data_IF_974673993692
#
_entry.id   IF_974673993692
#
_cell.length_a   1.000
_cell.length_b   1.000
_cell.length_c   1.000
_cell.angle_alpha   90.00
_cell.angle_beta   90.00
_cell.angle_gamma   90.00
#
_symmetry.space_group_name_H-M   'P 1'
#
loop_
_entity.id
_entity.type
_entity.pdbx_description
1 polymer ?
#
# COMPACT_ATOMS: atom_id res chain seq x y z
N UNK A 1 7.79 -49.66 -3.63
CA UNK A 1 7.61 -49.15 -2.23
C UNK A 1 8.14 -47.48 -2.53
N UNK A 2 7.66 -46.60 -3.01
CA UNK A 2 7.78 -45.32 -3.03
C UNK A 2 7.59 -44.36 -2.21
N UNK A 3 8.24 -43.64 -1.34
CA UNK A 3 7.67 -42.88 -0.07
C UNK A 3 7.10 -41.77 -0.39
N UNK A 4 6.13 -41.61 0.23
CA UNK A 4 5.24 -40.38 0.11
C UNK A 4 5.76 -39.26 0.61
N UNK A 5 6.57 -38.22 -0.16
CA UNK A 5 6.82 -36.53 0.27
C UNK A 5 5.53 -36.13 0.82
N UNK A 6 5.36 -35.84 2.10
CA UNK A 6 4.18 -35.36 2.54
C UNK A 6 4.73 -33.86 2.30
N UNK A 7 3.99 -33.48 1.02
CA UNK A 7 4.23 -31.62 1.01
C UNK A 7 3.58 -30.88 1.64
N UNK A 8 4.46 -30.03 2.75
CA UNK A 8 3.45 -29.61 3.89
C UNK A 8 3.53 -28.12 3.38
N UNK A 9 2.12 -27.92 2.17
CA UNK A 9 2.79 -26.79 1.21
C UNK A 9 2.07 -25.18 2.65
N UNK A 10 3.08 -24.46 3.16
CA UNK A 10 2.96 -23.20 3.76
C UNK A 10 2.62 -23.52 5.53
N UNK A 11 3.92 -23.96 6.27
CA UNK A 11 3.88 -23.74 6.94
C UNK A 11 3.37 -22.18 8.12
N UNK A 12 3.53 -21.69 7.62
CA UNK A 12 3.93 -19.79 8.45
C UNK A 12 2.85 -19.42 7.49
N UNK A 13 1.37 -19.35 7.60
CA UNK A 13 0.36 -18.50 7.26
C UNK A 13 -0.06 -17.55 8.42
N UNK A 14 0.19 -16.10 8.72
CA UNK A 14 0.46 -15.17 9.68
C UNK A 14 -1.00 -15.15 10.26
N UNK A 15 -0.83 -15.16 11.46
CA UNK A 15 -2.14 -15.73 12.07
C UNK A 15 -2.49 -14.33 12.28
N UNK A 16 -3.85 -13.31 11.72
CA UNK A 16 -4.44 -12.00 12.04
C UNK A 16 -4.72 -12.09 13.41
N UNK A 17 -3.89 -11.25 14.40
CA UNK A 17 -3.88 -11.15 15.59
C UNK A 17 -5.43 -9.70 15.38
N UNK A 18 -6.55 -10.34 16.47
CA UNK A 18 -7.29 -9.73 16.34
C UNK A 18 -6.87 -7.75 17.61
N UNK A 19 -6.21 -7.09 16.96
CA UNK A 19 -5.99 -5.65 17.59
C UNK A 19 -7.12 -4.66 17.07
N UNK A 20 -7.76 -4.36 17.86
CA UNK A 20 -8.78 -3.21 17.82
C UNK A 20 -8.92 -2.08 16.69
N UNK A 21 -9.81 -2.49 16.08
CA UNK A 21 -10.41 -1.00 14.83
C UNK A 21 -10.51 0.19 15.32
N UNK A 22 -9.35 0.64 15.21
CA UNK A 22 -9.17 2.02 14.89
C UNK A 22 -10.02 2.26 13.47
N UNK A 23 -11.30 3.19 13.47
CA UNK A 23 -11.76 4.08 12.72
C UNK A 23 -11.01 4.86 12.05
N UNK A 24 -11.44 5.18 10.89
CA UNK A 24 -10.39 6.14 10.19
C UNK A 24 -10.75 7.64 10.62
N UNK A 25 -10.22 7.74 11.85
CA UNK A 25 -10.83 8.83 12.51
C UNK A 25 -10.39 9.98 12.44
N UNK A 26 -11.01 11.14 12.34
CA UNK A 26 -10.44 12.65 12.06
C UNK A 26 -9.56 13.44 13.32
N UNK A 27 -9.64 12.42 14.55
CA UNK A 27 -9.33 12.28 15.51
C UNK A 27 -7.34 12.70 15.33
N UNK A 28 -6.89 13.76 15.73
CA UNK A 28 -5.71 13.51 15.17
C UNK A 28 -4.79 13.87 17.08
N UNK A 29 -4.94 12.93 18.00
CA UNK A 29 -4.41 12.67 19.18
C UNK A 29 -3.21 13.13 18.99
N UNK A 30 -2.18 12.62 17.89
CA UNK A 30 -0.60 12.99 18.00
C UNK A 30 -0.74 14.32 17.12
N UNK A 31 -1.36 15.19 16.61
CA UNK A 31 -1.05 16.35 16.08
C UNK A 31 -0.58 16.32 14.59
N UNK A 32 -0.09 14.96 13.69
CA UNK A 32 -0.10 14.43 12.65
C UNK A 32 -0.35 14.85 11.48
N UNK A 33 -1.72 14.93 10.92
CA UNK A 33 -2.30 16.16 10.00
C UNK A 33 -1.90 16.90 9.56
N UNK A 34 -1.73 17.94 10.84
CA UNK A 34 -1.30 19.22 10.64
C UNK A 34 0.39 19.51 10.17
N UNK A 35 1.61 18.24 10.15
CA UNK A 35 2.81 18.57 9.97
C UNK A 35 3.37 17.50 9.29
N UNK A 36 4.75 17.46 9.26
CA UNK A 36 4.97 16.74 9.20
C UNK A 36 6.43 15.88 10.05
N UNK A 37 6.27 16.35 11.35
CA UNK A 37 7.11 16.24 12.49
C UNK A 37 7.84 14.77 12.80
N UNK A 38 6.70 13.81 12.57
CA UNK A 38 6.67 12.48 12.67
C UNK A 38 7.36 11.67 11.58
N UNK A 39 7.49 12.45 10.38
CA UNK A 39 8.44 11.81 9.37
C UNK A 39 9.88 11.18 10.20
N UNK A 40 10.65 10.25 10.08
CA UNK A 40 12.28 10.01 10.18
C UNK A 40 12.66 10.29 8.69
N UNK A 41 12.02 9.90 7.60
CA UNK A 41 13.05 9.61 6.41
C UNK A 41 13.30 10.63 5.57
N UNK A 42 12.62 12.15 6.21
CA UNK A 42 13.19 13.25 5.63
C UNK A 42 12.04 13.25 4.25
N UNK A 43 11.10 12.47 3.75
CA UNK A 43 10.91 12.36 2.71
C UNK A 43 8.88 12.38 2.14
N UNK A 44 8.42 12.41 3.55
CA UNK A 44 6.89 12.73 3.50
C UNK A 44 6.06 13.54 3.29
N UNK A 45 5.16 13.97 3.35
CA UNK A 45 4.61 15.23 3.20
C UNK A 45 2.82 14.69 4.23
N UNK A 46 2.45 16.09 4.41
CA UNK A 46 0.93 15.92 4.82
C UNK A 46 0.06 14.79 4.37
N UNK A 47 -0.84 14.49 5.10
CA UNK A 47 -1.81 13.78 4.82
C UNK A 47 -3.09 14.07 5.08
N UNK A 48 -4.14 13.59 4.33
CA UNK A 48 -5.67 13.84 4.95
C UNK A 48 -5.79 13.20 6.49
N UNK A 49 -5.45 11.47 6.45
CA UNK A 49 -6.18 10.96 7.26
C UNK A 49 -4.87 10.35 8.28
N UNK A 50 -5.37 10.09 9.30
CA UNK A 50 -4.04 10.04 10.69
C UNK A 50 -3.26 8.70 10.06
N UNK A 51 -4.48 7.84 9.62
CA UNK A 51 -3.47 6.58 8.94
C UNK A 51 -2.77 6.51 7.90
N UNK A 52 -2.91 7.73 6.91
CA UNK A 52 -1.98 8.34 5.47
C UNK A 52 -0.80 8.59 6.27
N UNK A 53 -1.09 9.31 7.00
CA UNK A 53 0.47 10.07 7.57
C UNK A 53 1.16 8.69 8.68
N UNK A 54 2.39 7.76 8.12
CA UNK A 54 3.05 6.88 8.03
C UNK A 54 4.29 7.20 7.52
N UNK A 55 5.11 7.11 8.14
CA UNK A 55 6.73 6.84 7.65
C UNK A 55 6.81 5.77 7.39
N UNK A 56 7.48 5.38 6.53
CA UNK A 56 8.54 4.18 6.01
C UNK A 56 8.89 3.49 6.48
N UNK A 57 9.77 4.20 7.57
CA UNK A 57 10.65 3.84 8.66
C UNK A 57 9.84 3.10 9.90
N UNK A 58 8.54 3.54 10.15
CA UNK A 58 7.60 3.54 10.94
C UNK A 58 6.87 1.76 10.75
N UNK A 59 7.28 1.43 9.68
CA UNK A 59 7.01 -0.32 9.39
C UNK A 59 8.38 -1.32 9.31
N UNK A 60 7.78 -1.85 10.03
CA UNK A 60 9.16 -3.28 10.66
C UNK A 60 9.43 -3.63 9.26
N UNK A 61 8.77 -4.07 7.91
CA UNK A 61 8.84 -4.67 6.97
C UNK A 61 9.76 -4.48 6.04
N UNK A 62 9.69 -2.82 6.07
CA UNK A 62 10.15 -1.87 5.34
C UNK A 62 11.95 -1.88 5.50
N UNK A 63 11.88 -1.69 6.97
CA UNK A 63 13.25 -1.42 7.40
C UNK A 63 13.77 -2.86 7.01
N UNK A 64 13.50 -4.37 7.46
CA UNK A 64 14.11 -5.58 6.96
C UNK A 64 14.43 -5.58 5.69
N UNK A 65 13.94 -4.95 4.50
CA UNK A 65 14.79 -4.88 3.16
C UNK A 65 14.94 -3.41 3.22
N UNK A 66 15.53 -2.10 3.69
CA UNK A 66 16.12 -1.31 3.41
C UNK A 66 17.67 -1.64 3.51
N UNK A 67 18.50 -1.01 2.57
CA UNK A 67 20.00 -1.11 3.01
C UNK A 67 20.09 0.12 4.36
N UNK A 68 21.70 -0.58 4.91
CA UNK A 68 22.36 0.13 5.87
C UNK A 68 22.48 2.02 5.44
N UNK A 69 22.38 1.83 4.36
CA UNK A 69 23.18 3.79 3.99
C UNK A 69 21.77 4.18 3.32
N UNK A 70 20.62 3.45 3.21
CA UNK A 70 19.34 4.20 3.01
C UNK A 70 18.66 4.64 3.74
N UNK A 71 18.19 5.82 3.57
CA UNK A 71 17.37 6.84 4.79
C UNK A 71 15.61 6.94 4.58
N UNK A 72 15.43 6.39 2.84
CA UNK A 72 14.05 6.42 3.22
C UNK A 72 13.95 5.24 1.69
N UNK A 73 12.97 4.36 1.94
CA UNK A 73 12.37 3.08 0.78
C UNK A 73 12.41 3.82 -0.74
N UNK A 74 12.02 5.14 -0.86
CA UNK A 74 11.76 6.01 -1.75
C UNK A 74 13.47 5.90 -2.97
N UNK A 75 14.16 6.01 -1.67
CA UNK A 75 16.05 5.74 -2.26
C UNK A 75 16.62 4.17 -2.28
N UNK A 76 15.57 3.36 -2.19
CA UNK A 76 16.31 2.01 -2.59
C UNK A 76 16.50 1.53 -3.96
N UNK A 77 17.56 1.16 -4.25
CA UNK A 77 17.75 0.60 -5.39
C UNK A 77 16.71 0.07 -6.75
N UNK A 78 15.36 -0.53 -6.10
CA UNK A 78 14.57 -1.04 -6.85
C UNK A 78 13.56 -0.29 -6.72
N UNK A 79 12.91 0.48 -5.95
CA UNK A 79 11.99 1.66 -5.89
C UNK A 79 11.70 1.59 -7.33
N UNK A 80 12.35 2.50 -8.30
CA UNK A 80 12.02 2.33 -9.27
C UNK A 80 11.51 1.41 -10.16
N UNK A 81 12.13 0.04 -9.90
CA UNK A 81 11.24 -0.95 -11.07
C UNK A 81 10.53 -1.17 -10.30
N UNK A 82 9.86 -1.37 -9.14
CA UNK A 82 8.62 -1.83 -8.38
C UNK A 82 7.63 -0.99 -8.53
N UNK A 83 7.92 0.37 -8.18
CA UNK A 83 7.03 1.48 -7.64
C UNK A 83 6.98 2.46 -8.74
N UNK A 84 7.89 2.52 -9.81
CA UNK A 84 7.53 3.76 -10.68
C UNK A 84 8.01 3.06 -12.30
N UNK A 85 8.40 2.05 -12.57
CA UNK A 85 8.30 1.47 -14.00
C UNK A 85 7.11 1.16 -14.79
N UNK A 86 6.52 2.06 -15.60
CA UNK A 86 5.51 2.11 -16.09
C UNK A 86 4.99 0.55 -16.49
N UNK A 87 5.87 -0.52 -17.00
CA UNK A 87 5.43 -1.82 -17.79
C UNK A 87 5.49 -2.56 -16.47
N UNK A 88 5.91 -1.74 -15.72
CA UNK A 88 5.97 -3.29 -14.21
C UNK A 88 4.76 -2.42 -13.35
N UNK A 89 4.41 -1.10 -13.65
CA UNK A 89 2.61 -0.85 -13.43
C UNK A 89 1.45 -1.59 -14.10
N UNK A 90 1.55 -1.33 -15.49
CA UNK A 90 0.96 -1.64 -16.39
C UNK A 90 0.33 -3.18 -15.94
N UNK A 91 1.88 -3.92 -16.02
CA UNK A 91 1.78 -5.43 -15.58
C UNK A 91 1.18 -6.08 -14.40
N UNK A 92 1.28 -4.90 -13.21
CA UNK A 92 0.31 -5.23 -12.09
C UNK A 92 -1.42 -4.80 -12.71
N UNK A 93 -1.42 -3.94 -12.90
CA UNK A 93 -2.94 -3.28 -13.68
C UNK A 93 -3.66 -4.88 -14.04
N UNK A 94 -3.05 -5.49 -15.27
CA UNK A 94 -3.35 -6.58 -16.16
C UNK A 94 -3.39 -7.61 -14.83
N UNK A 95 -2.50 -8.03 -14.20
CA UNK A 95 -3.30 -9.18 -12.84
C UNK A 95 -3.91 -9.08 -12.25
N UNK A 96 -3.97 -7.84 -11.53
CA UNK A 96 -4.80 -7.54 -10.11
C UNK A 96 -6.36 -7.80 -11.25
N UNK A 97 -6.53 -6.70 -12.73
CA UNK A 97 -8.00 -7.08 -12.99
C UNK A 97 -8.43 -8.29 -14.12
N UNK A 98 -7.32 -9.25 -14.28
CA UNK A 98 -7.60 -10.15 -14.69
C UNK A 98 -8.34 -11.31 -14.62
N UNK A 99 -9.06 -11.44 -13.41
CA UNK A 99 -10.44 -12.02 -13.34
C UNK A 99 -11.27 -11.27 -13.20
N UNK A 100 -11.32 -10.18 -12.63
CA UNK A 100 -12.31 -9.12 -12.37
C UNK A 100 -13.17 -8.68 -13.88
N UNK A 101 -14.51 -7.79 -13.40
CA UNK A 101 -15.22 -7.47 -14.37
C UNK A 101 -14.68 -6.03 -14.73
N UNK A 102 -13.88 -5.64 -14.11
CA UNK A 102 -13.54 -3.75 -13.92
C UNK A 102 -13.19 -3.85 -15.02
N UNK A 103 -13.45 -2.49 -16.08
CA UNK A 103 -12.23 -2.08 -16.63
C UNK A 103 -11.58 -1.30 -16.09
N UNK A 104 -10.34 -0.75 -16.48
CA UNK A 104 -8.77 0.10 -16.08
C UNK A 104 -8.64 0.68 -17.30
N UNK A 105 -8.19 1.73 -17.15
CA UNK A 105 -7.32 2.88 -18.60
C UNK A 105 -5.52 3.01 -18.44
N UNK A 106 -5.15 2.16 -19.36
CA UNK A 106 -3.85 2.79 -18.92
C UNK A 106 -3.48 4.33 -19.18
N UNK A 107 -4.14 5.09 -19.39
CA UNK A 107 -4.23 6.78 -20.38
C UNK A 107 -4.61 7.22 -18.73
N UNK A 108 -4.95 6.73 -17.73
CA UNK A 108 -5.70 7.31 -16.98
C UNK A 108 -4.53 7.32 -15.90
N UNK A 109 -4.68 8.54 -15.57
CA UNK A 109 -3.60 8.88 -13.69
C UNK A 109 -3.84 8.15 -13.05
N UNK A 110 -5.22 7.98 -12.61
CA UNK A 110 -5.66 7.20 -11.35
C UNK A 110 -5.48 5.61 -11.42
N UNK A 111 -5.68 5.26 -12.60
CA UNK A 111 -5.72 3.69 -12.87
C UNK A 111 -4.49 3.41 -12.73
N UNK A 112 -3.04 4.29 -13.07
CA UNK A 112 -2.00 4.39 -12.72
C UNK A 112 -1.16 4.32 -11.40
N UNK A 113 -2.01 5.57 -10.55
CA UNK A 113 -1.93 5.39 -9.50
C UNK A 113 -2.10 4.22 -8.29
N UNK A 114 -3.40 3.59 -8.95
CA UNK A 114 -3.87 2.40 -8.04
C UNK A 114 -2.52 1.08 -8.72
N UNK A 115 -2.34 1.38 -9.53
CA UNK A 115 -1.30 0.32 -10.04
C UNK A 115 -0.21 0.23 -9.80
N UNK A 116 0.30 1.08 -9.24
CA UNK A 116 1.76 1.62 -8.32
C UNK A 116 1.63 1.15 -7.34
N UNK A 117 0.46 1.94 -6.87
CA UNK A 117 0.04 1.72 -5.07
C UNK A 117 0.22 -0.11 -4.67
N UNK A 118 -0.30 -0.54 -5.60
CA UNK A 118 -0.65 -2.55 -5.67
C UNK A 118 0.74 -3.12 -5.94
N UNK A 119 1.60 -2.27 -6.69
CA UNK A 119 2.55 -2.82 -6.96
C UNK A 119 4.09 -2.40 -6.11
N UNK A 120 4.06 -1.74 -5.09
CA UNK A 120 4.58 -1.72 -4.03
C UNK A 120 3.71 -2.06 -3.10
N UNK A 121 2.83 -2.28 -3.14
CA UNK A 121 2.67 -3.42 -2.10
C UNK A 121 2.72 -4.54 -2.22
N UNK A 122 2.89 -5.17 -3.19
CA UNK A 122 2.84 -6.47 -3.69
C UNK A 122 4.57 -6.83 -3.42
N UNK A 123 5.31 -5.95 -3.64
CA UNK A 123 7.05 -5.82 -3.10
C UNK A 123 7.12 -6.14 -1.74
N UNK A 124 6.52 -4.99 -0.98
CA UNK A 124 6.85 -5.35 0.13
C UNK A 124 6.94 -6.07 1.02
N UNK A 125 4.84 -6.76 0.76
CA UNK A 125 4.54 -7.48 1.84
C UNK A 125 4.38 -8.93 0.75
N UNK A 126 4.41 -9.01 0.02
CA UNK A 126 3.44 -9.78 -0.61
C UNK A 126 2.36 -10.05 -0.95
N UNK A 127 1.90 -11.41 -0.84
CA UNK A 127 0.17 -11.59 -0.44
C UNK A 127 -0.33 -10.93 0.97
N UNK A 128 -1.17 -10.42 0.86
CA UNK A 128 -2.03 -9.96 2.38
C UNK A 128 -3.16 -10.80 2.27
N UNK A 129 -3.94 -11.35 1.42
CA UNK A 129 -4.64 -11.92 1.43
C UNK A 129 -6.02 -10.95 1.43
N UNK A 130 -7.16 -11.82 1.28
CA UNK A 130 -8.39 -10.62 1.27
C UNK A 130 -8.86 -10.24 3.02
N UNK A 131 -9.15 -8.78 2.94
CA UNK A 131 -9.87 -8.34 3.97
C UNK A 131 -8.07 -7.31 4.46
N UNK A 132 -7.19 -7.51 3.96
CA UNK A 132 -5.88 -7.33 5.16
C UNK A 132 -4.94 -5.62 4.00
N UNK A 133 -5.90 -4.67 4.32
CA UNK A 133 -5.17 -3.71 4.02
C UNK A 133 -4.33 -2.86 4.76
N UNK A 134 -3.03 -2.63 4.14
CA UNK A 134 -1.77 -1.92 4.75
C UNK A 134 -1.95 -0.57 4.19
N UNK A 135 -1.59 0.29 5.23
CA UNK A 135 -1.42 1.65 4.65
C UNK A 135 -0.05 2.19 3.99
N UNK A 136 0.54 1.99 2.97
CA UNK A 136 1.04 3.03 2.29
C UNK A 136 2.17 4.43 2.42
N UNK A 137 3.29 4.44 2.88
CA UNK A 137 4.07 5.32 3.45
C UNK A 137 4.03 6.82 2.68
N UNK A 138 3.74 7.72 3.59
CA UNK A 138 3.34 9.28 2.69
C UNK A 138 4.55 9.49 1.94
N UNK A 139 5.62 9.07 2.08
CA UNK A 139 7.13 9.42 1.14
C UNK A 139 6.50 8.44 -0.43
N UNK A 140 5.67 7.37 -0.50
CA UNK A 140 5.92 6.77 -1.38
C UNK A 140 4.56 7.43 -2.06
N UNK A 141 3.33 7.58 -1.49
CA UNK A 141 2.39 8.60 -2.11
C UNK A 141 2.84 9.25 -2.84
N UNK A 142 3.54 10.19 -2.26
CA UNK A 142 4.45 11.60 -2.67
C UNK A 142 4.87 11.59 -4.01
N UNK A 143 5.58 10.72 -3.83
CA UNK A 143 6.31 9.94 -5.21
C UNK A 143 5.75 9.76 -6.36
N UNK A 144 4.40 8.74 -6.04
CA UNK A 144 3.52 8.34 -7.15
C UNK A 144 2.58 9.24 -7.29
N UNK A 145 2.06 10.11 -6.61
CA UNK A 145 1.16 11.16 -7.08
C UNK A 145 2.11 12.45 -7.66
N UNK A 146 3.21 12.95 -7.83
CA UNK A 146 3.79 13.52 -8.69
C UNK A 146 4.10 12.56 -9.61
N UNK A 147 4.70 11.48 -9.80
CA UNK A 147 4.20 10.54 -11.40
C UNK A 147 3.12 10.53 -12.07
N UNK A 148 1.96 10.42 -11.45
CA UNK A 148 0.43 10.30 -11.93
C UNK A 148 -0.03 11.44 -11.32
N UNK A 149 -0.13 12.94 -11.76
CA UNK A 149 -0.95 13.74 -10.69
C UNK A 149 -2.68 13.82 -11.08
N UNK A 150 -3.16 14.29 -10.51
CA UNK A 150 -4.95 14.38 -10.65
C UNK A 150 -5.34 15.31 -9.57
N UNK A 151 -6.32 16.12 -10.38
CA UNK A 151 -7.52 16.59 -9.15
C UNK A 151 -7.39 16.06 -7.23
N UNK A 152 -7.37 16.93 -6.70
CA UNK A 152 -7.33 16.33 -5.16
C UNK A 152 -8.51 15.41 -4.52
N UNK A 153 -9.07 15.88 -5.29
CA UNK A 153 -10.98 14.97 -5.03
C UNK A 153 -10.29 13.31 -5.93
N UNK A 154 -9.65 13.47 -6.79
CA UNK A 154 -9.33 11.83 -7.33
C UNK A 154 -8.35 10.97 -5.98
N UNK A 155 -7.93 11.81 -5.21
CA UNK A 155 -7.10 11.42 -4.38
C UNK A 155 -8.04 10.64 -2.97
N UNK A 156 -8.49 9.53 -3.21
CA UNK A 156 -9.43 8.92 -2.27
C UNK A 156 -8.65 8.40 -1.08
N UNK A 157 -8.93 8.99 0.34
CA UNK A 157 -7.94 8.40 1.57
C UNK A 157 -8.06 6.83 1.70
N UNK A 158 -6.86 6.20 2.08
CA UNK A 158 -6.97 5.36 2.80
C UNK A 158 -7.92 5.32 3.90
N UNK A 159 -8.46 3.78 3.81
CA UNK A 159 -10.23 3.38 4.61
C UNK A 159 -9.53 1.55 5.08
N UNK A 160 -9.75 1.50 6.04
CA UNK A 160 -9.80 0.22 6.72
C UNK A 160 -10.79 -0.54 6.03
N UNK A 161 -10.70 -2.08 5.84
CA UNK A 161 -12.05 -2.80 5.36
C UNK A 161 -12.54 -2.80 6.57
N UNK A 162 -12.53 -2.67 7.97
CA UNK A 162 -13.88 -2.74 8.95
C UNK A 162 -14.58 -1.60 8.61
N UNK A 163 -14.16 -0.49 8.75
CA UNK A 163 -14.96 0.94 7.91
C UNK A 163 -15.92 0.72 6.58
N UNK A 164 -15.15 -0.38 6.03
CA UNK A 164 -15.96 -0.66 4.18
C UNK A 164 -16.76 -1.33 5.07
N UNK A 165 -17.09 -2.38 5.69
CA UNK A 165 -18.12 -3.30 5.97
C UNK A 165 -19.56 -2.43 7.08
N UNK A 166 -18.94 -1.83 7.56
CA UNK A 166 -19.99 -0.82 8.46
C UNK A 166 -20.83 0.06 7.11
N UNK A 167 -20.69 0.74 6.14
CA UNK A 167 -21.09 1.70 5.37
C UNK A 167 -21.92 1.27 4.33
N UNK A 168 -21.97 -0.16 4.16
CA UNK A 168 -22.77 -1.37 3.08
C UNK A 168 -22.54 -0.99 1.80
N UNK A 169 -21.27 -0.51 1.93
CA UNK A 169 -20.43 0.20 -0.01
C UNK A 169 -20.08 -1.06 -0.30
N UNK A 170 -20.32 -1.95 -1.47
CA UNK A 170 -19.85 -2.71 -2.30
C UNK A 170 -19.52 -2.41 -2.96
N UNK A 171 -18.22 -1.83 -2.91
CA UNK A 171 -17.44 -1.37 -3.54
C UNK A 171 -16.62 -2.72 -4.12
N UNK A 172 -16.73 -3.19 -5.01
CA UNK A 172 -16.02 -4.51 -5.41
C UNK A 172 -14.52 -4.13 -5.68
N UNK A 173 -13.77 -3.80 -4.85
CA UNK A 173 -12.39 -3.84 -4.86
C UNK A 173 -11.93 -4.87 -3.65
N UNK A 174 -11.45 -5.88 -4.34
CA UNK A 174 -10.55 -6.38 -3.92
C UNK A 174 -9.12 -6.21 -4.04
N UNK A 175 -9.16 -5.63 -2.59
CA UNK A 175 -7.75 -5.16 -2.35
C UNK A 175 -6.50 -5.10 -3.59
#
# INVERSE_FOLDING_TARGET
>A
MADGISVQCFQNDPQGTPEEGALGSTEDPDGRLSDTKWCQCGQCMAMKTVAECLCCREQEVVLQILPDDCMCITKHPLFEQYALLRENIEHTIRLCYMFTRRKYDLTNNRDMRVGAYRSYIAWIHGFLGKRNRVPIPACVIKVIRNLYPGPEEDYTSFQFYMDLAENNLDFGLNL
#
